data_IF_707116772936
#
_entry.id   IF_707116772936
#
_cell.length_a   1.000
_cell.length_b   1.000
_cell.length_c   1.000
_cell.angle_alpha   90.00
_cell.angle_beta   90.00
_cell.angle_gamma   90.00
#
_symmetry.space_group_name_H-M   'P 1'
#
loop_
_entity.id
_entity.type
_entity.pdbx_description
1 polymer ?
#
# COMPACT_ATOMS: atom_id res chain seq x y z
N UNK A 1 2.50 -7.59 22.83
CA UNK A 1 3.39 -8.83 22.28
C UNK A 1 3.14 -8.72 20.37
N UNK A 2 1.84 -8.57 19.93
CA UNK A 2 1.50 -8.33 18.74
C UNK A 2 2.26 -7.38 18.00
N UNK A 3 2.72 -6.15 18.00
CA UNK A 3 2.66 -4.79 17.57
C UNK A 3 3.91 -4.57 16.52
N UNK A 4 5.12 -5.68 17.11
CA UNK A 4 6.40 -5.36 15.67
C UNK A 4 5.72 -6.48 14.64
N UNK A 5 4.85 -7.36 14.53
CA UNK A 5 4.52 -7.96 13.77
C UNK A 5 3.84 -7.85 12.71
N UNK A 6 2.40 -7.31 13.58
CA UNK A 6 1.42 -6.76 12.85
C UNK A 6 2.23 -5.01 12.10
N UNK A 7 3.09 -4.55 12.90
CA UNK A 7 3.78 -3.38 12.04
C UNK A 7 4.46 -3.69 11.11
N UNK A 8 5.02 -5.05 11.15
CA UNK A 8 6.12 -5.61 9.50
C UNK A 8 4.52 -5.63 8.58
N UNK A 9 3.61 -6.53 9.04
CA UNK A 9 2.52 -6.52 7.95
C UNK A 9 2.14 -5.26 7.06
N UNK A 10 1.94 -4.72 8.84
CA UNK A 10 1.61 -3.10 7.88
C UNK A 10 2.28 -2.75 7.02
N UNK A 11 3.82 -2.24 7.18
CA UNK A 11 4.82 -2.14 6.15
C UNK A 11 4.68 -2.47 4.83
N UNK A 12 4.67 -3.71 4.81
CA UNK A 12 3.94 -4.78 3.44
C UNK A 12 2.96 -4.16 2.43
N UNK A 13 1.85 -4.11 3.43
CA UNK A 13 0.52 -3.55 3.00
C UNK A 13 0.95 -2.24 2.10
N UNK A 14 1.60 -1.10 2.95
CA UNK A 14 1.78 -0.13 2.68
C UNK A 14 2.81 0.19 1.07
N UNK A 15 3.66 -0.85 1.59
CA UNK A 15 4.94 -0.75 0.34
C UNK A 15 4.11 -1.13 -1.17
N UNK A 16 3.03 -2.26 -0.94
CA UNK A 16 2.30 -2.80 -1.74
C UNK A 16 1.21 -1.69 -2.66
N UNK A 17 0.85 -1.30 -1.80
CA UNK A 17 -0.17 0.04 -2.49
C UNK A 17 0.17 0.90 -2.57
N UNK A 18 1.43 1.82 -2.19
CA UNK A 18 2.03 3.04 -2.51
C UNK A 18 3.04 2.65 -3.86
N UNK A 19 3.97 1.36 -3.99
CA UNK A 19 4.12 1.43 -5.42
C UNK A 19 4.06 0.46 -5.58
N UNK A 20 4.08 -1.13 -5.67
CA UNK A 20 3.75 -2.42 -6.18
C UNK A 20 2.77 -2.04 -6.78
N UNK A 21 1.40 -1.57 -6.64
CA UNK A 21 -0.07 -1.68 -7.48
C UNK A 21 0.66 -0.43 -8.59
N UNK A 22 0.75 0.53 -8.50
CA UNK A 22 1.45 1.90 -9.01
C UNK A 22 2.29 1.61 -10.26
N UNK A 23 3.51 0.94 -10.19
CA UNK A 23 4.33 1.12 -11.15
C UNK A 23 4.85 -0.10 -11.75
N UNK A 24 4.82 -0.54 -13.01
CA UNK A 24 5.05 -1.25 -13.47
C UNK A 24 6.62 -1.86 -13.17
N UNK A 25 7.52 -0.77 -13.26
CA UNK A 25 9.05 -1.37 -12.85
C UNK A 25 9.15 -2.02 -11.43
N UNK A 26 8.68 -1.62 -10.55
CA UNK A 26 7.93 -2.65 -8.97
C UNK A 26 7.53 -3.96 -9.29
N UNK A 27 6.22 -3.93 -9.96
CA UNK A 27 5.45 -4.92 -9.96
C UNK A 27 5.78 -6.20 -10.69
N UNK A 28 7.33 -5.72 -11.81
CA UNK A 28 7.65 -6.32 -12.89
C UNK A 28 8.93 -7.76 -12.29
N UNK A 29 8.77 -7.15 -10.57
CA UNK A 29 10.14 -7.74 -9.27
C UNK A 29 9.52 -8.64 -9.09
N UNK A 30 8.01 -8.70 -8.82
CA UNK A 30 7.55 -10.25 -8.49
C UNK A 30 6.86 -10.97 -9.02
N UNK A 31 5.93 -11.98 -8.43
CA UNK A 31 4.89 -12.80 -9.64
C UNK A 31 3.61 -12.26 -9.51
N UNK A 32 3.70 -10.70 -10.20
CA UNK A 32 2.36 -9.98 -10.58
C UNK A 32 1.46 -10.72 -11.58
N UNK A 33 0.99 -11.60 -11.68
CA UNK A 33 0.00 -12.40 -11.97
C UNK A 33 -1.64 -11.52 -11.99
N UNK A 34 -2.16 -11.76 -13.23
CA UNK A 34 -4.05 -11.64 -13.36
C UNK A 34 -4.31 -11.47 -12.03
N UNK A 35 -4.45 -13.01 -11.86
CA UNK A 35 -5.19 -13.20 -10.54
C UNK A 35 -4.84 -12.24 -9.25
N UNK A 36 -3.23 -12.15 -9.25
CA UNK A 36 -2.84 -11.82 -7.98
C UNK A 36 -3.06 -9.69 -7.94
N UNK A 37 -3.37 -9.33 -9.29
CA UNK A 37 -3.70 -8.28 -9.31
C UNK A 37 -5.56 -7.70 -9.19
N UNK A 38 -5.97 -8.86 -8.92
CA UNK A 38 -7.39 -8.83 -8.25
C UNK A 38 -7.12 -8.03 -6.26
N UNK A 39 -8.54 -8.44 -5.52
CA UNK A 39 -8.21 -8.00 -4.30
C UNK A 39 -7.60 -9.70 -3.67
N UNK A 40 -6.63 -10.33 -4.51
CA UNK A 40 -6.36 -11.90 -3.66
C UNK A 40 -5.71 -11.15 -2.79
N UNK A 41 -4.11 -10.19 -2.84
CA UNK A 41 -2.80 -9.98 -2.02
C UNK A 41 -4.24 -9.03 -0.79
N UNK A 42 -5.21 -8.61 -1.04
CA UNK A 42 -6.02 -7.82 -0.21
C UNK A 42 -6.86 -8.60 1.03
N UNK A 43 -7.01 -10.06 0.03
CA UNK A 43 -7.87 -11.10 0.86
C UNK A 43 -6.57 -11.97 2.32
N UNK A 44 -5.89 -11.94 1.51
CA UNK A 44 -4.69 -12.29 2.76
C UNK A 44 -4.33 -11.34 3.61
N UNK A 45 -4.32 -10.27 3.50
CA UNK A 45 -3.96 -9.36 4.21
C UNK A 45 -5.14 -8.99 5.56
N UNK A 46 -6.37 -9.12 4.77
CA UNK A 46 -7.80 -8.96 5.94
C UNK A 46 -7.70 -10.95 6.68
N UNK A 47 -7.41 -11.52 6.25
CA UNK A 47 -7.58 -12.73 6.61
C UNK A 47 -6.42 -12.91 7.97
N UNK A 48 -5.11 -12.59 7.66
CA UNK A 48 -3.96 -11.74 8.82
C UNK A 48 -4.89 -10.85 9.90
N UNK A 49 -5.10 -9.84 9.44
CA UNK A 49 -6.53 -9.29 11.01
C UNK A 49 -7.15 -9.96 11.26
N UNK A 50 -8.38 -10.81 10.93
CA UNK A 50 -8.87 -11.57 11.02
C UNK A 50 -8.96 -12.50 12.27
N UNK A 51 -7.45 -12.90 11.86
CA UNK A 51 -7.10 -14.55 12.73
C UNK A 51 -6.06 -14.07 13.97
N UNK A 52 -5.61 -12.73 13.71
CA UNK A 52 -4.48 -12.13 14.79
C UNK A 52 -5.23 -12.55 16.44
N UNK A 53 -6.16 -11.80 16.68
CA UNK A 53 -6.93 -11.89 17.88
C UNK A 53 -6.92 -13.20 18.08
N UNK A 54 -7.45 -14.33 17.52
CA UNK A 54 -7.41 -16.07 17.79
C UNK A 54 -6.56 -16.63 18.70
N UNK A 55 -4.91 -15.76 18.20
CA UNK A 55 -3.51 -15.89 18.66
C UNK A 55 -3.83 -15.51 20.00
N UNK A 56 -3.94 -14.40 20.65
CA UNK A 56 -3.62 -13.38 21.72
C UNK A 56 -4.53 -13.79 22.81
N UNK A 57 -5.81 -14.08 22.23
CA UNK A 57 -7.00 -14.36 23.50
C UNK A 57 -6.77 -15.29 23.93
N UNK A 58 -6.18 -15.49 24.69
CA UNK A 58 -6.70 -16.72 25.56
C UNK A 58 -7.36 -16.83 26.42
N UNK A 59 -8.70 -17.50 26.45
CA UNK A 59 -9.37 -17.60 27.30
C UNK A 59 -9.64 -18.33 28.42
N UNK A 60 -9.54 -17.12 29.88
CA UNK A 60 -9.29 -18.11 31.21
C UNK A 60 -10.83 -18.82 31.63
N UNK A 61 -10.78 -19.19 32.92
CA UNK A 61 -11.26 -20.08 33.64
C UNK A 61 -12.48 -20.44 32.71
N UNK A 62 -12.30 -20.59 31.92
CA UNK A 62 -13.61 -21.32 30.79
C UNK A 62 -13.37 -23.31 30.89
N UNK A 63 -15.34 -23.27 30.71
CA UNK A 63 -15.55 -24.42 30.86
C UNK A 63 -15.05 -25.26 29.77
N UNK A 64 -14.59 -26.79 29.92
CA UNK A 64 -13.68 -27.56 28.87
C UNK A 64 -14.42 -27.15 27.39
N UNK A 65 -15.92 -26.80 27.05
CA UNK A 65 -16.49 -26.60 25.53
C UNK A 65 -15.67 -25.45 25.06
N UNK A 66 -15.64 -24.77 25.58
CA UNK A 66 -15.06 -23.03 25.38
C UNK A 66 -13.62 -23.62 25.40
N UNK A 67 -13.10 -24.00 26.13
CA UNK A 67 -11.31 -24.66 25.80
C UNK A 67 -10.83 -25.37 24.59
N UNK A 68 -12.07 -26.14 24.22
CA UNK A 68 -11.66 -26.96 23.23
C UNK A 68 -11.94 -26.09 22.06
N UNK A 69 -13.24 -25.42 21.85
CA UNK A 69 -13.61 -24.39 20.63
C UNK A 69 -12.10 -23.60 20.55
N UNK A 70 -11.89 -23.03 21.53
CA UNK A 70 -9.82 -22.19 21.58
C UNK A 70 -9.23 -22.90 21.14
N UNK A 71 -9.06 -24.12 21.72
CA UNK A 71 -7.65 -24.87 20.75
C UNK A 71 -7.55 -25.23 19.56
N UNK A 72 -8.74 -25.50 18.96
CA UNK A 72 -9.36 -25.72 17.73
C UNK A 72 -9.15 -24.61 16.91
N UNK A 73 -9.67 -23.39 17.06
CA UNK A 73 -9.90 -21.82 16.68
C UNK A 73 -8.31 -21.28 16.29
N UNK A 74 -7.47 -21.74 17.62
CA UNK A 74 -6.22 -20.94 17.87
C UNK A 74 -5.10 -22.12 17.14
N UNK A 75 -4.77 -23.24 16.86
CA UNK A 75 -4.43 -24.27 16.29
C UNK A 75 -4.78 -24.16 14.75
N UNK A 76 -5.88 -24.15 13.99
CA UNK A 76 -5.85 -23.58 12.94
C UNK A 76 -5.80 -22.67 12.67
N UNK A 77 -6.12 -20.81 13.21
CA UNK A 77 -5.61 -19.94 12.82
C UNK A 77 -3.94 -20.21 12.45
N UNK A 78 -3.05 -20.58 13.20
CA UNK A 78 -1.73 -20.65 13.20
C UNK A 78 -1.54 -21.26 11.71
N UNK A 79 -2.03 -22.67 11.63
CA UNK A 79 -2.22 -23.59 10.19
C UNK A 79 -2.41 -22.92 8.74
N UNK A 80 -3.58 -21.81 8.83
CA UNK A 80 -3.89 -20.79 7.67
C UNK A 80 -3.06 -19.56 7.39
N UNK A 81 -2.34 -19.22 9.06
CA UNK A 81 -1.27 -18.08 8.94
C UNK A 81 0.11 -18.35 8.29
N UNK A 82 0.05 -19.67 8.73
CA UNK A 82 1.87 -20.20 8.15
C UNK A 82 1.45 -20.99 6.17
N UNK A 83 0.03 -20.98 5.86
CA UNK A 83 -0.14 -21.53 4.60
C UNK A 83 -0.28 -19.68 3.72
N UNK A 84 -0.92 -18.75 4.47
CA UNK A 84 -0.67 -16.97 3.82
C UNK A 84 0.95 -17.01 3.43
N UNK A 85 1.97 -17.21 4.84
CA UNK A 85 3.19 -16.72 4.30
C UNK A 85 3.71 -17.71 3.11
N UNK A 86 2.98 -18.98 2.95
CA UNK A 86 3.64 -19.44 1.99
C UNK A 86 3.49 -18.63 0.47
N UNK A 87 1.87 -18.47 0.84
CA UNK A 87 1.87 -17.73 -0.42
C UNK A 87 2.36 -16.25 -0.81
N UNK A 88 2.38 -15.69 0.49
CA UNK A 88 3.68 -14.19 0.03
C UNK A 88 4.76 -14.16 0.11
N UNK A 89 5.49 -15.33 0.25
CA UNK A 89 6.77 -15.32 -0.31
C UNK A 89 7.05 -16.22 -1.57
N UNK A 90 5.62 -16.58 -2.07
CA UNK A 90 5.32 -16.65 -3.79
C UNK A 90 4.85 -15.78 -4.28
N UNK A 91 4.34 -14.89 -4.17
CA UNK A 91 3.94 -13.40 -4.41
C UNK A 91 5.13 -12.95 -4.88
N UNK A 92 5.91 -12.10 -3.84
CA UNK A 92 6.38 -11.80 -3.50
C UNK A 92 7.95 -12.33 -4.39
N UNK A 93 8.50 -13.70 -4.90
CA UNK A 93 9.15 -14.37 -4.77
C UNK A 93 10.87 -14.30 -4.38
N UNK A 94 10.55 -14.78 -3.16
CA UNK A 94 11.34 -14.91 -2.29
C UNK A 94 12.46 -16.26 -2.87
N UNK A 95 11.64 -17.19 -3.65
CA UNK A 95 12.71 -18.41 -4.10
C UNK A 95 12.44 -19.57 -2.69
N UNK A 96 11.76 -19.31 -1.96
CA UNK A 96 11.23 -19.98 -0.88
C UNK A 96 9.83 -20.85 -0.88
N UNK A 97 9.96 -22.02 -0.79
CA UNK A 97 8.64 -22.70 -1.01
C UNK A 97 8.42 -23.43 -0.03
N UNK A 98 7.11 -24.60 -0.25
CA UNK A 98 7.15 -25.49 0.84
C UNK A 98 7.77 -26.63 1.60
N UNK A 99 8.62 -27.22 0.98
CA UNK A 99 9.74 -27.69 1.33
C UNK A 99 10.85 -26.97 2.48
N UNK A 100 11.13 -25.77 1.88
CA UNK A 100 12.08 -24.97 3.17
C UNK A 100 11.27 -24.65 3.64
N UNK A 101 10.06 -24.25 4.20
CA UNK A 101 9.17 -23.94 5.56
C UNK A 101 8.89 -24.96 6.45
N UNK A 102 9.29 -26.23 5.98
CA UNK A 102 9.10 -27.53 6.47
C UNK A 102 10.12 -27.66 7.13
N UNK A 103 11.79 -27.48 6.72
CA UNK A 103 12.65 -27.32 7.46
C UNK A 103 12.92 -26.06 8.97
N UNK A 104 11.87 -25.16 9.12
CA UNK A 104 12.06 -24.53 10.04
C UNK A 104 10.93 -24.92 11.19
N UNK A 105 11.86 -25.42 12.57
CA UNK A 105 11.56 -26.20 13.44
C UNK A 105 9.97 -25.25 14.13
N UNK A 106 9.84 -24.10 13.75
CA UNK A 106 9.16 -23.07 14.41
C UNK A 106 7.67 -23.53 13.51
N UNK A 107 8.02 -23.54 12.46
CA UNK A 107 6.57 -24.36 11.28
C UNK A 107 6.35 -25.37 11.04
N UNK A 108 7.10 -26.18 11.30
CA UNK A 108 6.79 -27.42 11.49
C UNK A 108 6.39 -28.03 12.95
N UNK A 109 6.52 -27.42 13.97
CA UNK A 109 6.49 -28.31 15.46
C UNK A 109 4.62 -27.94 15.42
N UNK A 110 4.80 -26.50 15.20
CA UNK A 110 3.13 -25.90 15.48
C UNK A 110 1.93 -26.89 14.66
N UNK A 111 2.77 -27.05 13.41
CA UNK A 111 1.87 -27.57 11.81
C UNK A 111 1.65 -29.08 12.45
N UNK A 112 2.69 -29.58 12.84
CA UNK A 112 2.40 -31.30 13.72
C UNK A 112 1.35 -31.27 15.07
N UNK A 113 1.61 -30.03 16.04
CA UNK A 113 0.58 -30.48 16.95
C UNK A 113 -0.90 -30.48 16.42
N UNK A 114 -0.95 -28.86 15.54
CA UNK A 114 -2.33 -29.14 14.78
C UNK A 114 -3.16 -30.35 13.91
N UNK A 115 -2.09 -30.50 13.01
CA UNK A 115 -1.81 -31.84 12.11
C UNK A 115 -2.76 -33.48 12.96
N UNK A 116 -1.76 -33.12 14.45
CA UNK A 116 -2.05 -34.36 15.25
C UNK A 116 -3.75 -34.30 15.89
N UNK A 117 -4.02 -33.25 16.64
CA UNK A 117 -5.10 -32.75 17.39
C UNK A 117 -6.16 -32.75 16.39
N UNK A 118 -6.37 -31.69 15.45
CA UNK A 118 -7.46 -31.00 14.87
C UNK A 118 -7.74 -31.79 13.60
N UNK A 119 -6.60 -31.70 12.69
CA UNK A 119 -6.21 -32.47 11.49
C UNK A 119 -6.53 -33.74 11.10
N UNK A 120 -5.88 -34.64 12.30
CA UNK A 120 -6.12 -35.88 11.73
C UNK A 120 -6.23 -36.86 13.26
N UNK A 121 -7.27 -36.24 13.76
CA UNK A 121 -7.07 -36.84 15.43
C UNK A 121 -7.40 -38.39 15.51
N UNK A 122 -8.01 -38.95 14.48
CA UNK A 122 -7.57 -40.45 14.16
C UNK A 122 -6.65 -40.47 12.48
N UNK A 123 -5.58 -40.75 12.76
CA UNK A 123 -4.79 -41.25 11.73
C UNK A 123 -4.23 -42.63 11.19
N UNK A 124 -4.46 -42.54 9.98
CA UNK A 124 -4.34 -43.36 9.25
C UNK A 124 -3.16 -43.21 7.86
N UNK A 125 -2.73 -43.92 7.68
CA UNK A 125 -1.30 -44.24 6.80
C UNK A 125 -1.83 -45.75 5.73
N UNK A 126 -1.51 -45.56 4.35
CA UNK A 126 -1.86 -46.86 3.64
C UNK A 126 -3.17 -47.76 3.80
N UNK A 127 -4.41 -47.37 4.80
CA UNK A 127 -5.37 -48.01 5.62
C UNK A 127 -4.81 -48.71 7.15
N UNK A 128 -3.80 -48.42 7.09
CA UNK A 128 -2.71 -48.87 8.78
C UNK A 128 -2.88 -48.11 9.80
N UNK A 129 -3.70 -48.37 10.81
CA UNK A 129 -4.11 -47.29 12.14
C UNK A 129 -2.54 -46.89 12.77
N UNK A 130 -2.42 -45.41 12.89
CA UNK A 130 -0.78 -44.27 13.39
C UNK A 130 -1.06 -44.47 14.44
N UNK A 131 -2.39 -43.30 14.55
CA UNK A 131 -2.51 -43.29 15.72
C UNK A 131 -4.10 -42.41 16.05
N UNK A 132 -4.72 -42.11 17.77
CA UNK A 132 -5.60 -41.28 17.95
C UNK A 132 -5.38 -40.47 19.16
N UNK A 133 -6.07 -39.47 18.85
CA UNK A 133 -5.70 -38.27 20.25
C UNK A 133 -7.17 -37.45 20.56
N UNK A 134 -7.43 -37.33 21.80
CA UNK A 134 -8.39 -36.84 22.75
C UNK A 134 -7.90 -35.70 23.47
N UNK A 135 -9.04 -34.57 23.60
CA UNK A 135 -8.55 -33.80 24.34
C UNK A 135 -9.08 -34.23 25.98
N UNK A 136 -8.15 -33.63 26.82
CA UNK A 136 -8.10 -34.03 28.40
C UNK A 136 -9.31 -32.65 28.59
N UNK A 137 -9.93 -33.34 30.08
CA UNK A 137 -11.49 -32.84 30.60
C UNK A 137 -10.17 -32.01 31.76
N UNK A 138 -8.96 -31.93 31.61
CA UNK A 138 -8.02 -31.51 32.82
C UNK A 138 -6.95 -30.56 32.88
N UNK A 139 -7.21 -29.63 31.37
CA UNK A 139 -6.34 -29.13 31.21
C UNK A 139 -6.54 -27.64 32.55
N UNK A 140 -4.87 -27.10 32.33
CA UNK A 140 -5.23 -25.83 32.95
C UNK A 140 -5.24 -25.09 31.39
N UNK A 141 -5.41 -23.55 32.43
CA UNK A 141 -6.27 -22.79 31.19
C UNK A 141 -4.69 -22.24 30.26
N UNK A 142 -3.39 -22.31 30.82
CA UNK A 142 -2.65 -21.89 29.93
C UNK A 142 -1.50 -22.91 29.30
N UNK A 143 -2.14 -24.67 29.08
CA UNK A 143 -1.90 -25.40 28.31
C UNK A 143 -3.08 -26.18 27.17
N UNK A 144 -2.86 -26.66 26.67
CA UNK A 144 -3.12 -27.64 25.41
C UNK A 144 -2.54 -28.92 26.01
N UNK A 145 -4.07 -29.32 26.92
CA UNK A 145 -3.58 -31.54 27.20
C UNK A 145 -4.26 -31.95 26.14
N UNK A 146 -3.73 -33.13 25.74
CA UNK A 146 -4.65 -34.18 25.20
C UNK A 146 -4.49 -35.55 25.52
N UNK A 147 -4.75 -36.53 25.44
CA UNK A 147 -4.53 -38.27 25.21
C UNK A 147 -3.62 -38.20 24.03
N UNK A 148 -3.20 -39.28 23.71
CA UNK A 148 -2.61 -39.76 22.35
C UNK A 148 -2.32 -41.45 22.46
N UNK A 149 -2.60 -42.09 21.55
CA UNK A 149 -2.43 -43.16 21.30
C UNK A 149 -1.88 -43.44 19.86
N UNK A 150 0.06 -44.57 20.36
CA UNK A 150 0.51 -44.00 18.98
C UNK A 150 1.50 -45.56 18.84
N UNK A 151 0.97 -46.20 17.63
CA UNK A 151 1.75 -47.08 17.14
C UNK A 151 3.15 -47.23 17.91
N UNK A 152 4.04 -46.49 17.62
CA UNK A 152 5.51 -46.70 18.66
C UNK A 152 5.51 -46.74 19.86
N UNK A 153 4.48 -46.44 20.71
CA UNK A 153 3.98 -47.23 22.58
C UNK A 153 2.82 -48.63 22.11
N UNK A 154 2.81 -49.12 21.17
CA UNK A 154 1.94 -50.09 21.27
C UNK A 154 0.38 -49.99 21.65
N UNK A 155 0.31 -48.86 21.09
CA UNK A 155 -1.28 -47.83 21.45
C UNK A 155 -1.69 -47.92 23.00
N UNK A 156 -0.35 -47.69 23.94
CA UNK A 156 -0.50 -47.27 25.43
C UNK A 156 -0.81 -45.54 25.75
N UNK A 157 -1.82 -45.10 26.69
CA UNK A 157 -1.98 -43.96 26.52
C UNK A 157 -0.92 -43.83 26.54
N UNK A 158 -0.53 -42.01 26.32
CA UNK A 158 0.56 -41.02 26.43
C UNK A 158 -0.48 -39.67 26.93
N UNK A 159 -0.10 -38.69 27.95
CA UNK A 159 -0.12 -37.62 27.90
C UNK A 159 0.49 -36.71 27.60
N UNK A 160 -0.01 -35.52 26.61
CA UNK A 160 0.81 -34.76 25.83
C UNK A 160 0.48 -33.36 26.82
N UNK A 161 0.99 -32.09 27.41
CA UNK A 161 0.86 -31.23 27.77
C UNK A 161 1.87 -30.63 26.95
N UNK A 162 0.72 -28.93 26.24
CA UNK A 162 1.86 -28.17 25.60
C UNK A 162 1.62 -27.11 26.12
N UNK A 163 2.68 -25.89 26.65
CA UNK A 163 2.22 -24.66 26.54
C UNK A 163 1.93 -23.74 25.28
N UNK A 164 0.85 -23.02 25.90
CA UNK A 164 0.29 -22.05 24.61
C UNK A 164 0.99 -20.64 24.34
N UNK A 165 1.60 -20.62 25.40
CA UNK A 165 3.12 -19.39 24.96
C UNK A 165 4.18 -20.11 24.55
N UNK A 166 4.25 -21.36 24.41
CA UNK A 166 5.26 -21.77 23.32
C UNK A 166 4.85 -22.24 22.15
N UNK A 167 4.00 -22.42 21.75
CA UNK A 167 3.23 -22.54 20.96
C UNK A 167 3.28 -20.97 19.77
N UNK A 168 2.44 -19.81 20.70
CA UNK A 168 2.52 -18.40 20.35
C UNK A 168 3.81 -17.93 19.50
N UNK A 169 4.87 -17.99 20.68
CA UNK A 169 6.28 -17.59 20.46
C UNK A 169 6.59 -17.90 18.96
N UNK A 170 6.66 -19.76 19.14
CA UNK A 170 6.95 -20.73 17.71
C UNK A 170 6.45 -19.85 16.53
N UNK A 171 5.30 -19.39 16.99
CA UNK A 171 4.27 -19.04 15.61
C UNK A 171 4.76 -17.70 15.41
N UNK A 172 4.74 -17.04 16.15
CA UNK A 172 5.69 -15.28 16.48
C UNK A 172 7.09 -14.99 15.23
N UNK A 173 7.59 -16.42 16.30
CA UNK A 173 8.95 -16.41 15.32
C UNK A 173 9.05 -16.59 13.47
N UNK A 174 8.13 -17.33 13.62
CA UNK A 174 7.71 -17.75 12.33
C UNK A 174 7.26 -16.78 11.24
N UNK A 175 6.35 -16.12 12.06
CA UNK A 175 5.90 -14.59 11.24
C UNK A 175 6.99 -14.01 10.83
N UNK A 176 7.86 -13.48 12.13
CA UNK A 176 9.40 -12.23 11.79
C UNK A 176 9.34 -12.33 10.92
N UNK A 177 10.41 -14.01 11.09
CA UNK A 177 11.76 -14.60 9.61
C UNK A 177 10.86 -14.69 8.50
N UNK A 178 10.03 -14.87 8.46
CA UNK A 178 9.22 -14.67 6.84
C UNK A 178 8.83 -13.33 6.20
N UNK A 179 8.16 -12.35 7.64
CA UNK A 179 7.87 -10.86 7.22
C UNK A 179 9.30 -9.97 6.81
N UNK A 180 10.02 -10.34 7.81
CA UNK A 180 11.43 -9.67 7.23
C UNK A 180 11.89 -10.14 6.09
N UNK A 181 11.91 -11.35 5.40
CA UNK A 181 12.81 -11.70 4.39
C UNK A 181 11.84 -10.75 2.88
N UNK A 182 10.49 -11.18 3.59
CA UNK A 182 9.50 -9.98 2.53
C UNK A 182 9.84 -8.50 2.10
N UNK A 183 9.98 -8.19 3.40
CA UNK A 183 10.35 -6.64 3.47
C UNK A 183 12.11 -6.34 2.77
N UNK A 184 12.97 -7.00 3.15
CA UNK A 184 14.10 -6.97 2.52
C UNK A 184 14.05 -6.98 1.21
N UNK A 185 13.26 -8.07 0.71
CA UNK A 185 12.83 -8.45 -1.10
C UNK A 185 12.15 -6.78 -1.30
N UNK A 186 11.32 -6.39 -0.31
CA UNK A 186 10.88 -5.17 -1.29
C UNK A 186 11.78 -3.85 -1.11
N UNK A 187 12.30 -3.66 -0.18
CA UNK A 187 13.37 -2.83 0.13
C UNK A 187 14.44 -2.78 -1.30
N UNK A 188 14.62 -3.78 -1.43
CA UNK A 188 15.72 -4.20 -2.70
C UNK A 188 15.07 -3.79 -4.16
N UNK A 189 13.78 -3.94 -3.84
CA UNK A 189 12.98 -3.33 -5.36
C UNK A 189 13.24 -1.86 -5.04
N UNK A 190 13.06 -1.50 -3.95
CA UNK A 190 12.37 0.28 -4.15
C UNK A 190 13.73 0.86 -3.95
N UNK A 191 15.12 0.18 -3.55
CA UNK A 191 16.19 0.84 -4.05
C UNK A 191 16.60 0.87 -5.01
N UNK A 192 15.89 -0.24 -6.06
CA UNK A 192 16.68 -0.30 -7.40
C UNK A 192 15.39 1.02 -8.66
N UNK A 193 14.48 0.93 -7.95
CA UNK A 193 13.44 2.20 -8.17
C UNK A 193 13.79 3.36 -8.15
N UNK A 194 14.67 3.59 -7.06
CA UNK A 194 15.27 5.33 -6.85
C UNK A 194 16.33 4.95 -7.64
N UNK A 195 17.30 4.35 -7.72
CA UNK A 195 18.42 4.52 -8.69
C UNK A 195 17.39 4.68 -10.00
N UNK A 196 16.37 4.19 -10.76
CA UNK A 196 15.83 4.52 -11.67
C UNK A 196 15.35 6.07 -11.87
N UNK A 197 14.77 6.57 -10.69
CA UNK A 197 13.90 8.07 -10.68
C UNK A 197 15.18 8.74 -10.79
N UNK A 198 16.37 8.51 -10.04
CA UNK A 198 17.38 9.34 -10.11
C UNK A 198 18.34 9.50 -11.07
N UNK A 199 17.81 8.50 -12.23
CA UNK A 199 18.67 8.55 -13.64
C UNK A 199 17.64 9.30 -13.91
N UNK A 200 16.10 9.25 -14.33
CA UNK A 200 15.56 10.21 -14.36
C UNK A 200 15.61 11.73 -14.60
N UNK A 201 15.71 11.95 -12.89
CA UNK A 201 15.61 13.33 -12.51
C UNK A 201 17.03 14.14 -13.26
N UNK A 202 18.18 13.36 -13.41
CA UNK A 202 19.60 13.70 -14.13
C UNK A 202 19.41 14.39 -15.39
N UNK A 203 18.39 13.83 -15.98
CA UNK A 203 18.14 13.58 -17.57
C UNK A 203 16.77 14.67 -17.96
N UNK A 204 15.92 14.81 -17.20
CA UNK A 204 14.87 15.98 -17.20
C UNK A 204 15.20 16.86 -18.32
N UNK A 205 16.30 17.79 -17.85
CA UNK A 205 17.16 19.06 -18.72
C UNK A 205 17.76 18.67 -20.08
N UNK A 206 18.14 17.42 -20.07
CA UNK A 206 19.04 17.47 -21.13
C UNK A 206 18.65 16.34 -22.59
N UNK A 207 17.41 15.46 -22.07
CA UNK A 207 16.36 14.95 -23.38
C UNK A 207 15.58 15.92 -23.78
N UNK A 208 15.53 15.13 -25.01
CA UNK A 208 14.13 16.11 -25.58
C UNK A 208 12.82 15.60 -25.15
N UNK A 209 11.87 16.43 -25.41
CA UNK A 209 10.76 15.98 -24.35
C UNK A 209 9.83 14.73 -24.80
N UNK A 210 10.19 14.50 -26.41
CA UNK A 210 9.68 13.07 -26.56
C UNK A 210 10.11 12.35 -26.24
N UNK A 211 11.79 11.88 -26.10
CA UNK A 211 11.96 10.70 -25.35
C UNK A 211 11.79 11.12 -23.43
N UNK A 212 11.54 11.91 -23.34
CA UNK A 212 11.27 12.07 -21.66
C UNK A 212 9.97 11.67 -21.30
N UNK A 213 9.09 11.53 -22.24
CA UNK A 213 7.71 11.24 -22.24
C UNK A 213 7.87 9.51 -22.19
N UNK A 214 8.36 9.22 -22.93
CA UNK A 214 8.71 7.61 -23.40
C UNK A 214 9.86 7.06 -22.11
N UNK A 215 10.51 7.66 -21.39
CA UNK A 215 10.82 7.22 -20.04
C UNK A 215 9.82 7.17 -19.14
N UNK A 216 8.96 8.25 -19.16
CA UNK A 216 7.95 8.45 -17.88
C UNK A 216 7.33 7.82 -18.13
N UNK A 217 6.33 7.52 -19.47
CA UNK A 217 5.16 6.24 -19.50
C UNK A 217 5.98 5.06 -19.43
N UNK A 218 7.35 4.63 -19.18
CA UNK A 218 7.64 3.14 -19.41
C UNK A 218 7.87 2.66 -17.75
N UNK A 219 8.22 3.68 -16.98
CA UNK A 219 8.77 3.34 -15.20
C UNK A 219 8.35 4.29 -14.67
N UNK A 220 7.40 5.47 -14.51
CA UNK A 220 6.99 6.72 -13.92
C UNK A 220 5.57 6.98 -14.18
N UNK A 221 4.58 5.93 -14.94
CA UNK A 221 3.48 6.20 -15.05
C UNK A 221 2.27 6.73 -14.27
N UNK A 222 2.41 6.34 -13.21
CA UNK A 222 1.53 6.89 -12.00
C UNK A 222 1.54 8.38 -12.09
N UNK A 223 2.89 9.11 -12.48
CA UNK A 223 2.93 10.43 -12.68
C UNK A 223 1.89 11.09 -14.09
N UNK A 224 1.85 10.37 -14.41
CA UNK A 224 1.09 10.83 -15.94
C UNK A 224 -0.54 10.32 -15.31
N UNK A 225 -1.00 9.88 -14.70
CA UNK A 225 -1.99 10.11 -13.78
C UNK A 225 -2.56 10.87 -12.89
N UNK A 226 -1.32 11.60 -12.53
CA UNK A 226 -1.97 12.73 -11.55
C UNK A 226 -2.29 13.99 -11.65
N UNK A 227 -2.49 14.26 -12.89
CA UNK A 227 -3.07 15.15 -13.52
C UNK A 227 -3.89 15.66 -14.57
N UNK A 228 -5.20 16.37 -14.52
CA UNK A 228 -5.89 16.27 -15.94
C UNK A 228 -4.61 16.79 -17.19
N UNK A 229 -4.91 16.22 -18.44
CA UNK A 229 -4.12 16.43 -19.36
C UNK A 229 -2.98 15.80 -19.75
N UNK A 230 -2.50 15.24 -18.80
CA UNK A 230 -1.02 14.77 -18.30
C UNK A 230 -1.17 13.53 -19.11
N UNK A 231 -1.71 13.32 -19.60
CA UNK A 231 -1.19 11.76 -20.91
C UNK A 231 -0.45 12.19 -21.99
N UNK A 232 0.13 11.05 -22.69
CA UNK A 232 1.14 11.18 -23.40
C UNK A 232 1.22 11.93 -24.64
N UNK A 233 -0.35 11.94 -25.45
CA UNK A 233 -0.80 11.92 -26.43
C UNK A 233 -0.92 13.85 -26.22
N UNK A 234 -2.17 14.10 -25.35
CA UNK A 234 -2.21 15.44 -25.05
C UNK A 234 -1.11 16.41 -24.82
N UNK A 235 -0.12 15.82 -23.87
CA UNK A 235 1.40 16.51 -24.00
C UNK A 235 1.71 17.17 -25.17
N UNK A 236 1.60 15.91 -25.75
CA UNK A 236 2.98 15.95 -27.28
C UNK A 236 2.03 17.24 -28.16
N UNK A 237 0.99 17.21 -27.93
CA UNK A 237 0.12 18.58 -28.70
C UNK A 237 0.03 19.78 -28.41
N UNK A 238 0.20 19.99 -26.85
CA UNK A 238 0.46 21.03 -26.20
C UNK A 238 2.03 21.58 -26.58
N UNK A 239 3.10 20.41 -26.09
CA UNK A 239 4.16 20.94 -26.52
C UNK A 239 4.39 21.99 -28.02
N UNK A 240 3.88 20.80 -29.04
CA UNK A 240 3.87 21.86 -30.64
C UNK A 240 3.20 22.86 -30.65
N UNK A 241 2.21 23.26 -29.63
CA UNK A 241 1.93 24.92 -29.35
C UNK A 241 2.73 25.70 -28.44
N UNK A 242 3.38 25.14 -27.62
CA UNK A 242 4.15 26.20 -27.13
C UNK A 242 4.67 27.58 -27.43
N UNK A 243 4.69 28.06 -28.80
CA UNK A 243 4.86 29.29 -29.78
C UNK A 243 3.69 30.06 -30.22
N UNK A 244 2.53 29.23 -30.01
CA UNK A 244 1.47 30.23 -30.53
C UNK A 244 1.25 31.03 -29.29
N UNK A 245 0.99 30.52 -28.16
CA UNK A 245 0.23 31.02 -26.67
C UNK A 245 1.21 30.18 -25.72
N UNK A 246 1.65 31.88 -24.61
CA UNK A 246 2.23 31.62 -23.70
C UNK A 246 1.57 30.57 -22.41
N UNK A 247 0.10 30.29 -22.75
CA UNK A 247 -0.67 29.27 -22.09
C UNK A 247 0.21 28.06 -21.90
N UNK A 248 0.28 27.28 -23.17
CA UNK A 248 1.10 26.28 -23.57
C UNK A 248 2.51 26.03 -23.15
N UNK A 249 3.28 27.63 -23.10
CA UNK A 249 4.86 27.34 -22.51
C UNK A 249 4.31 26.99 -20.99
N UNK A 250 3.40 27.92 -20.31
CA UNK A 250 3.28 27.97 -18.95
C UNK A 250 3.14 26.08 -18.92
N UNK A 251 2.27 25.31 -19.49
CA UNK A 251 1.60 24.58 -18.98
C UNK A 251 3.27 23.27 -18.82
N UNK A 252 3.82 23.63 -19.94
CA UNK A 252 5.12 22.71 -19.85
C UNK A 252 5.71 22.87 -19.48
N UNK A 253 5.78 24.06 -18.74
CA UNK A 253 6.80 24.67 -17.80
C UNK A 253 6.21 23.92 -15.87
N UNK A 254 4.91 24.07 -16.12
CA UNK A 254 4.53 23.58 -14.75
C UNK A 254 4.27 22.02 -14.87
N UNK A 255 4.52 21.04 -16.16
CA UNK A 255 4.19 20.02 -15.88
C UNK A 255 5.57 19.38 -15.34
N UNK A 256 6.85 20.51 -15.90
CA UNK A 256 8.23 20.43 -15.47
C UNK A 256 8.55 20.41 -14.17
N UNK A 257 8.10 21.66 -13.26
CA UNK A 257 7.81 21.64 -12.03
C UNK A 257 7.11 20.25 -11.00
N UNK A 258 5.94 19.67 -11.83
CA UNK A 258 5.37 18.99 -11.11
C UNK A 258 6.18 17.70 -11.06
N UNK A 259 6.94 17.35 -12.34
CA UNK A 259 7.32 16.37 -12.19
C UNK A 259 8.61 16.16 -11.47
N UNK A 260 9.42 17.55 -10.83
CA UNK A 260 10.40 17.29 -9.80
C UNK A 260 9.67 17.12 -8.33
N UNK A 261 8.86 17.83 -8.80
CA UNK A 261 8.12 17.73 -7.21
C UNK A 261 7.95 16.27 -6.79
N UNK A 262 7.33 15.66 -8.31
CA UNK A 262 6.61 14.23 -7.63
C UNK A 262 8.03 13.10 -7.43
N UNK A 263 8.89 13.21 -8.07
CA UNK A 263 10.10 12.56 -8.00
C UNK A 263 10.98 13.10 -6.50
N UNK A 264 10.61 14.19 -6.47
CA UNK A 264 11.75 14.33 -4.80
C UNK A 264 10.64 13.24 -3.75
N UNK A 265 9.51 13.58 -3.55
CA UNK A 265 8.24 13.03 -2.71
C UNK A 265 8.32 11.68 -2.81
N UNK A 266 8.30 10.94 -4.16
CA UNK A 266 8.31 9.53 -4.15
C UNK A 266 9.89 9.09 -4.17
N UNK A 267 11.06 9.90 -3.99
CA UNK A 267 12.53 9.60 -3.84
C UNK A 267 12.26 9.20 -1.49
N UNK A 268 11.70 10.62 -1.33
CA UNK A 268 11.30 10.67 -0.07
C UNK A 268 10.69 9.20 0.99
N UNK A 269 9.51 9.36 0.13
CA UNK A 269 8.45 7.91 0.40
C UNK A 269 9.28 6.75 0.55
N UNK A 270 10.81 6.49 -0.56
CA UNK A 270 11.51 5.49 -0.29
C UNK A 270 12.04 4.98 0.81
N UNK A 271 12.87 6.38 0.89
CA UNK A 271 13.59 6.73 1.92
C UNK A 271 13.14 5.92 3.22
N UNK A 272 11.75 6.61 3.81
CA UNK A 272 10.74 6.16 4.71
C UNK A 272 11.04 4.88 4.99
N UNK A 273 10.44 4.06 3.52
CA UNK A 273 10.26 2.51 3.65
C UNK A 273 11.77 1.71 3.99
N UNK A 274 12.66 2.45 3.80
CA UNK A 274 13.98 1.87 3.39
C UNK A 274 14.61 2.11 4.29
N UNK A 275 14.32 2.99 5.68
CA UNK A 275 15.36 3.26 6.55
C UNK A 275 17.06 4.00 6.44
N UNK A 276 16.68 4.67 5.32
CA UNK A 276 17.68 5.25 4.66
C UNK A 276 17.59 7.15 4.85
N UNK A 277 16.69 7.37 5.61
CA UNK A 277 17.01 8.81 6.07
C UNK A 277 18.74 9.23 6.64
N UNK A 278 19.16 9.68 5.63
CA UNK A 278 20.33 10.88 6.03
C UNK A 278 18.96 12.06 6.93
N UNK A 279 18.99 12.26 8.37
CA UNK A 279 18.40 13.00 8.55
C UNK A 279 19.10 13.72 8.34
N UNK A 280 18.70 15.39 7.67
CA UNK A 280 18.53 16.27 7.29
C UNK A 280 16.57 16.94 7.33
N UNK A 281 15.51 16.20 8.19
CA UNK A 281 15.34 17.70 8.87
C UNK A 281 15.56 18.23 9.37
N UNK A 282 16.11 19.22 8.84
CA UNK A 282 16.23 21.01 9.46
C UNK A 282 14.76 20.92 9.06
N UNK A 283 14.22 20.91 10.77
CA UNK A 283 13.25 22.12 11.06
C UNK A 283 12.27 22.57 9.84
N UNK A 284 11.31 21.56 9.31
CA UNK A 284 9.98 21.99 8.91
C UNK A 284 9.26 22.42 10.17
N UNK A 285 9.43 23.60 10.79
CA UNK A 285 8.12 23.72 11.75
C UNK A 285 6.72 23.36 11.10
N UNK A 286 6.29 22.62 11.38
CA UNK A 286 4.71 22.47 10.52
C UNK A 286 3.69 24.01 11.32
N UNK A 287 2.96 24.09 10.08
CA UNK A 287 2.71 25.71 10.37
C UNK A 287 1.77 25.53 11.48
N UNK A 288 2.20 26.06 12.81
CA UNK A 288 1.06 25.83 13.80
C UNK A 288 0.39 26.60 13.10
N UNK A 289 -1.08 26.67 12.61
CA UNK A 289 -2.33 27.46 12.26
C UNK A 289 -2.67 27.74 13.35
N UNK A 290 -1.92 28.95 14.27
CA UNK A 290 -2.35 29.82 15.35
C UNK A 290 -4.00 30.01 14.33
N UNK A 291 -5.40 29.72 14.87
CA UNK A 291 -6.32 30.88 14.41
C UNK A 291 -6.08 31.80 15.53
N UNK A 292 -5.16 33.05 15.22
CA UNK A 292 -5.95 34.05 15.24
C UNK A 292 -6.93 34.43 14.95
N UNK A 293 -8.11 34.79 15.82
CA UNK A 293 -8.84 35.54 15.68
C UNK A 293 -8.55 37.18 15.60
N UNK A 294 -7.79 37.66 14.59
CA UNK A 294 -7.75 38.81 14.88
C UNK A 294 -8.65 39.84 14.29
N UNK A 295 -9.36 40.31 15.38
CA UNK A 295 -9.88 41.18 15.08
C UNK A 295 -9.12 42.50 14.61
N UNK A 296 -8.76 42.80 13.49
CA UNK A 296 -9.03 43.85 13.01
C UNK A 296 -9.04 43.43 12.02
N UNK A 297 -9.80 44.75 11.20
CA UNK A 297 -10.23 45.15 10.03
C UNK A 297 -9.14 45.72 8.88
N UNK A 298 -8.96 45.17 7.79
CA UNK A 298 -8.45 45.49 6.77
C UNK A 298 -8.29 44.83 5.13
N UNK A 299 -8.96 44.80 4.63
CA UNK A 299 -9.32 44.09 3.52
C UNK A 299 -9.49 42.92 3.47
N UNK A 300 -10.68 42.04 3.17
CA UNK A 300 -10.46 41.07 3.24
C UNK A 300 -9.83 40.08 2.15
N UNK A 301 -8.92 39.40 2.36
CA UNK A 301 -7.98 38.93 0.97
C UNK A 301 -9.33 37.88 -0.09
N UNK A 302 -9.19 38.50 -1.02
CA UNK A 302 -10.12 38.52 -2.38
C UNK A 302 -9.95 36.70 -2.97
N UNK A 303 -10.24 35.49 -1.88
CA UNK A 303 -9.70 33.92 -2.48
C UNK A 303 -10.44 33.77 -4.10
N UNK A 304 -10.11 33.21 -4.30
CA UNK A 304 -10.72 32.23 -5.80
C UNK A 304 -10.59 31.16 -5.84
N UNK A 305 -10.31 30.07 -4.81
CA UNK A 305 -10.01 29.22 -4.83
C UNK A 305 -10.99 28.62 -4.73
N UNK A 306 -12.92 28.33 -4.28
CA UNK A 306 -13.83 27.91 -4.69
C UNK A 306 -14.03 27.71 -5.88
N UNK A 307 -14.13 28.83 -6.42
CA UNK A 307 -14.58 29.29 -8.03
C UNK A 307 -13.66 28.19 -9.25
N UNK A 308 -12.68 28.39 -8.82
CA UNK A 308 -11.56 27.99 -9.54
C UNK A 308 -11.47 25.95 -9.22
N UNK A 309 -11.82 25.48 -7.98
CA UNK A 309 -12.18 24.38 -7.78
C UNK A 309 -13.75 23.61 -8.48
N UNK A 310 -14.34 24.61 -8.92
CA UNK A 310 -15.71 24.20 -9.42
C UNK A 310 -14.95 23.94 -11.15
N UNK A 311 -14.60 25.28 -11.15
CA UNK A 311 -14.40 24.96 -12.91
C UNK A 311 -13.02 23.95 -13.22
N UNK A 312 -12.12 23.47 -12.90
CA UNK A 312 -11.38 22.61 -12.59
C UNK A 312 -12.21 21.31 -12.68
N UNK A 313 -13.61 21.22 -12.80
CA UNK A 313 -14.55 20.22 -12.61
C UNK A 313 -15.00 19.73 -13.71
N UNK A 314 -15.39 20.99 -14.79
CA UNK A 314 -15.49 21.22 -15.95
C UNK A 314 -17.36 20.00 -15.92
N UNK A 315 -18.36 20.61 -15.17
CA UNK A 315 -19.37 19.43 -15.13
C UNK A 315 -20.51 19.68 -16.65
N UNK A 316 -20.65 21.16 -16.31
CA UNK A 316 -21.87 21.46 -17.47
C UNK A 316 -21.37 23.18 -17.55
N UNK A 317 -22.20 23.53 -18.68
CA UNK A 317 -22.07 24.81 -19.09
C UNK A 317 -22.48 25.89 -18.12
N UNK A 318 -23.69 25.51 -17.27
CA UNK A 318 -24.12 26.45 -16.37
C UNK A 318 -23.65 26.88 -15.24
N UNK A 319 -22.98 25.82 -14.97
CA UNK A 319 -21.57 25.61 -13.24
C UNK A 319 -20.66 26.51 -14.22
N UNK A 320 -20.16 26.24 -15.41
CA UNK A 320 -19.15 27.39 -15.62
C UNK A 320 -19.54 28.49 -16.00
N UNK A 321 -20.79 29.00 -16.54
CA UNK A 321 -21.24 30.28 -16.48
C UNK A 321 -21.06 30.96 -14.78
N UNK A 322 -21.97 30.18 -14.32
CA UNK A 322 -22.09 30.87 -12.80
C UNK A 322 -20.80 31.05 -12.45
N UNK A 323 -19.87 30.27 -12.04
CA UNK A 323 -18.54 30.13 -11.28
C UNK A 323 -17.69 31.23 -12.18
N UNK A 324 -17.71 30.84 -13.42
CA UNK A 324 -16.95 32.17 -14.09
C UNK A 324 -17.12 33.51 -14.25
N UNK A 325 -18.48 33.40 -13.68
CA UNK A 325 -19.38 35.12 -13.35
C UNK A 325 -19.34 35.53 -12.09
N UNK A 326 -18.97 34.63 -11.31
CA UNK A 326 -18.23 35.02 -9.82
C UNK A 326 -16.83 35.48 -10.13
N UNK A 327 -15.83 34.63 -10.91
CA UNK A 327 -14.93 35.12 -10.68
C UNK A 327 -14.41 36.48 -11.55
N UNK A 328 -15.41 36.91 -12.97
CA UNK A 328 -15.44 38.10 -13.22
C UNK A 328 -15.79 39.55 -12.32
N UNK A 329 -16.66 38.85 -11.63
CA UNK A 329 -17.38 39.70 -10.71
C UNK A 329 -16.19 40.20 -9.74
N UNK A 330 -14.95 39.24 -9.65
CA UNK A 330 -14.11 39.91 -8.37
C UNK A 330 -13.10 39.93 -8.44
N UNK A 331 -12.10 40.03 -10.12
CA UNK A 331 -11.02 40.17 -10.40
C UNK A 331 -11.55 40.56 -11.93
N UNK A 332 -11.06 42.39 -11.79
CA UNK A 332 -10.85 42.82 -13.20
C UNK A 332 -9.89 42.96 -14.00
N UNK A 333 -9.17 42.21 -14.65
CA UNK A 333 -8.27 42.07 -15.26
C UNK A 333 -8.44 41.39 -16.83
N UNK A 334 -7.84 41.80 -17.45
CA UNK A 334 -8.19 41.64 -18.98
C UNK A 334 -7.75 40.37 -19.09
N UNK A 335 -6.39 39.69 -18.59
CA UNK A 335 -5.67 38.66 -19.18
C UNK A 335 -6.50 37.48 -18.15
N UNK A 336 -7.62 37.56 -17.39
CA UNK A 336 -8.35 36.78 -16.69
C UNK A 336 -9.33 36.92 -17.59
N UNK A 337 -9.89 38.04 -18.33
CA UNK A 337 -11.14 37.98 -18.21
C UNK A 337 -10.81 37.17 -19.92
N UNK A 338 -9.41 37.23 -20.61
CA UNK A 338 -9.58 37.03 -22.08
C UNK A 338 -9.77 34.78 -21.62
N UNK A 339 -8.61 34.66 -21.24
CA UNK A 339 -8.58 33.22 -20.44
C UNK A 339 -10.13 32.25 -20.01
N UNK A 340 -10.81 33.23 -19.35
CA UNK A 340 -11.80 32.37 -19.22
C UNK A 340 -13.20 32.46 -20.34
N UNK A 341 -13.05 33.80 -20.84
CA UNK A 341 -13.77 33.83 -22.56
C UNK A 341 -13.18 32.88 -23.65
N UNK A 342 -12.26 32.38 -23.33
CA UNK A 342 -11.63 31.37 -23.87
C UNK A 342 -11.47 30.08 -23.55
N UNK A 343 -11.98 29.27 -21.87
CA UNK A 343 -12.20 28.46 -21.84
C UNK A 343 -13.68 28.20 -21.98
N UNK A 344 -14.85 28.97 -21.84
CA UNK A 344 -16.01 28.89 -22.70
C UNK A 344 -16.44 28.45 -23.94
N UNK A 345 -15.49 28.89 -24.74
CA UNK A 345 -15.74 28.22 -26.19
C UNK A 345 -14.93 27.20 -26.32
N UNK A 346 -14.06 27.11 -25.50
CA UNK A 346 -13.70 25.56 -26.02
C UNK A 346 -13.72 24.59 -24.46
N UNK A 347 -15.17 24.68 -23.73
CA UNK A 347 -16.03 23.56 -23.26
C UNK A 347 -15.76 22.36 -23.70
N UNK A 348 -15.60 22.46 -25.20
CA UNK A 348 -15.68 20.65 -25.59
C UNK A 348 -13.98 19.72 -25.60
N UNK A 349 -13.16 20.92 -25.27
CA UNK A 349 -11.47 20.58 -25.72
C UNK A 349 -10.83 20.78 -24.56
N UNK A 350 -10.70 19.55 -24.11
CA UNK A 350 -10.05 19.48 -23.06
C UNK A 350 -8.44 19.65 -22.79
N UNK A 351 -7.36 19.72 -24.01
CA UNK A 351 -6.70 20.59 -23.88
C UNK A 351 -6.60 22.26 -23.87
N UNK A 352 -7.18 22.81 -25.01
CA UNK A 352 -7.43 23.79 -24.35
C UNK A 352 -8.37 24.45 -23.08
N UNK A 353 -9.08 24.28 -22.72
CA UNK A 353 -9.39 24.60 -21.67
C UNK A 353 -8.88 24.22 -20.46
N UNK A 354 -8.13 23.04 -20.36
CA UNK A 354 -7.19 23.33 -19.01
C UNK A 354 -5.59 23.55 -19.25
N UNK A 355 -5.25 24.10 -20.54
CA UNK A 355 -4.25 24.73 -20.64
C UNK A 355 -5.05 26.25 -20.16
N UNK A 356 -6.00 26.68 -20.64
CA UNK A 356 -6.61 28.26 -20.53
C UNK A 356 -6.54 27.96 -18.60
N UNK A 357 -7.31 27.18 -17.92
CA UNK A 357 -7.33 27.26 -16.87
C UNK A 357 -6.11 27.24 -15.94
N UNK A 358 -4.43 26.73 -16.30
CA UNK A 358 -3.70 26.80 -15.53
C UNK A 358 -3.05 27.52 -15.61
N UNK A 359 -3.18 28.32 -16.73
CA UNK A 359 -2.83 30.05 -16.96
C UNK A 359 -3.33 30.61 -16.09
N UNK A 360 -5.34 30.95 -16.29
CA UNK A 360 -5.79 31.57 -15.52
C UNK A 360 -5.41 31.52 -13.83
N UNK A 361 -5.03 30.08 -13.37
CA UNK A 361 -5.11 29.95 -12.25
C UNK A 361 -3.39 30.73 -11.50
N UNK A 362 -2.47 30.89 -12.56
CA UNK A 362 -1.23 31.48 -12.29
C UNK A 362 -1.47 32.88 -12.59
N UNK A 363 -2.53 33.64 -13.79
CA UNK A 363 -2.81 35.17 -13.63
C UNK A 363 -3.67 35.34 -12.68
N UNK A 364 -4.77 34.59 -11.84
CA UNK A 364 -4.70 35.49 -10.42
C UNK A 364 -3.77 34.97 -9.56
N UNK A 365 -2.78 34.67 -9.39
CA UNK A 365 -1.94 34.26 -8.28
C UNK A 365 -0.67 35.77 -8.46
N UNK A 366 -0.27 36.07 -9.28
CA UNK A 366 0.38 37.47 -9.62
C UNK A 366 -0.45 38.26 -10.39
#
# INVERSE_FOLDING_TARGET
>A
MENNTIEKLHKIAEIWNNFILGYKFCNSKIRFTDEIKTNYFGDILGYFHDTFSLISDVPKNSGNSTKFSFYISFLQAIYVQQDFVEELLYIFNCKKNKSYLKKDINYSKNREIRNELVGHPIRKINGKFISSTLFSYHSKDDEIEYLRYHIDNNYSFEKINIKIDDVIKRHINFLDTNFNLIIRKLEVILLRFKKQIEALEKNILVQDFETLLKIISAYFEKFLESDFIYDVESLKVIYSKTHDHERYKYFIENFYSSLKEYIFCTKDDIDLFTGKKESDFSEIESPIITITKSSNQNKSEVTYHYELGKLSTKRNFHDFEFFSSLLKSKCNNGDVLAELNYMEVNLHNDIEYYCAYKYLKWSLKN
#
